data_IF_915540212741
#
_entry.id   IF_915540212741
#
_cell.length_a   1.000
_cell.length_b   1.000
_cell.length_c   1.000
_cell.angle_alpha   90.00
_cell.angle_beta   90.00
_cell.angle_gamma   90.00
#
_symmetry.space_group_name_H-M   'P 1'
#
loop_
_entity.id
_entity.type
_entity.pdbx_description
1 polymer ?
#
# COMPACT_ATOMS: atom_id res chain seq x y z
N UNK A 1 14.43 -22.59 1.59
CA UNK A 1 14.36 -21.24 1.32
C UNK A 1 15.02 -20.70 2.47
N UNK A 2 15.36 -19.56 2.70
CA UNK A 2 16.41 -18.21 3.50
C UNK A 2 14.91 -17.34 3.75
N UNK A 3 15.80 -17.27 5.30
CA UNK A 3 14.73 -15.87 5.91
C UNK A 3 15.26 -14.59 5.41
N UNK A 4 14.87 -13.58 6.15
CA UNK A 4 15.64 -12.05 5.91
C UNK A 4 16.88 -12.19 6.33
N UNK A 5 17.45 -12.82 7.53
CA UNK A 5 18.59 -12.66 8.27
C UNK A 5 19.82 -13.91 7.41
N UNK A 6 19.19 -14.53 6.22
CA UNK A 6 20.09 -15.55 6.14
C UNK A 6 19.93 -17.12 6.58
N UNK A 7 19.35 -17.75 7.50
CA UNK A 7 19.02 -18.73 8.03
C UNK A 7 18.16 -19.61 7.30
N UNK A 8 18.32 -20.90 7.76
CA UNK A 8 17.35 -21.50 6.69
C UNK A 8 16.33 -21.83 7.42
N UNK A 9 14.84 -21.58 6.34
CA UNK A 9 13.52 -20.54 7.10
C UNK A 9 12.71 -22.40 6.50
N UNK A 10 12.08 -22.73 7.45
CA UNK A 10 11.21 -23.79 7.58
C UNK A 10 9.82 -23.54 7.36
N UNK A 11 8.87 -23.41 6.37
CA UNK A 11 7.64 -22.57 6.09
C UNK A 11 6.69 -22.50 7.56
N UNK A 12 6.80 -23.89 8.19
CA UNK A 12 5.96 -23.74 8.99
C UNK A 12 5.95 -22.56 10.71
N UNK A 13 8.09 -21.86 9.91
CA UNK A 13 8.02 -21.53 11.86
C UNK A 13 8.49 -19.71 11.49
N UNK A 14 7.64 -18.85 11.52
CA UNK A 14 8.56 -17.60 11.89
C UNK A 14 8.06 -16.62 10.11
N UNK A 15 8.36 -15.42 9.99
CA UNK A 15 8.52 -14.72 8.92
C UNK A 15 9.74 -15.11 7.97
N UNK A 16 9.15 -15.49 6.84
CA UNK A 16 10.39 -15.79 5.58
C UNK A 16 10.98 -14.47 5.27
N UNK A 17 9.91 -12.87 5.40
CA UNK A 17 10.86 -11.65 5.11
C UNK A 17 10.33 -10.61 6.45
N UNK A 18 11.27 -9.87 6.21
CA UNK A 18 11.30 -8.54 7.95
C UNK A 18 9.69 -8.22 7.49
N UNK A 19 8.96 -7.96 8.30
CA UNK A 19 7.49 -7.26 8.53
C UNK A 19 7.30 -5.61 7.58
N UNK A 20 8.57 -5.01 7.43
CA UNK A 20 8.50 -3.42 6.94
C UNK A 20 9.16 -4.26 5.50
N UNK A 21 9.56 -5.15 4.72
CA UNK A 21 10.51 -5.52 3.72
C UNK A 21 9.49 -4.63 2.32
N UNK A 22 9.74 -4.48 1.35
CA UNK A 22 9.72 -3.80 0.26
C UNK A 22 10.26 -4.17 -0.77
N UNK A 23 9.23 -3.76 -2.25
CA UNK A 23 9.47 -4.16 -3.32
C UNK A 23 10.15 -2.48 -3.78
N UNK A 24 10.94 -2.73 -4.93
CA UNK A 24 11.20 -1.05 -5.31
C UNK A 24 10.97 -1.56 -7.06
N UNK A 25 9.86 -0.90 -7.84
CA UNK A 25 9.18 -1.06 -9.02
C UNK A 25 9.30 0.22 -9.77
N UNK A 26 9.33 0.37 -10.79
CA UNK A 26 9.11 1.96 -11.38
C UNK A 26 7.75 2.29 -12.14
N UNK A 27 7.05 3.18 -11.75
CA UNK A 27 5.88 3.53 -11.69
C UNK A 27 5.00 3.11 -13.17
N UNK A 28 5.65 3.37 -13.90
CA UNK A 28 5.72 3.32 -15.19
C UNK A 28 5.09 1.82 -15.60
N UNK A 29 5.55 0.48 -14.72
CA UNK A 29 5.32 -0.74 -14.63
C UNK A 29 4.07 -1.43 -14.84
N UNK A 30 3.00 0.11 -13.81
CA UNK A 30 2.07 -0.63 -13.35
C UNK A 30 0.67 -0.19 -14.95
N UNK A 31 0.39 -1.51 -14.86
CA UNK A 31 -0.52 -1.81 -15.68
C UNK A 31 -1.71 -1.28 -15.99
N UNK A 32 -2.17 -0.15 -14.77
CA UNK A 32 -3.36 0.58 -14.49
C UNK A 32 -2.89 2.31 -13.85
N UNK A 33 -1.47 2.12 -14.69
CA UNK A 33 -1.26 3.73 -14.58
C UNK A 33 -1.92 4.51 -14.50
N UNK A 34 -2.37 5.85 -14.44
CA UNK A 34 -3.23 7.01 -15.14
C UNK A 34 -2.55 7.22 -16.18
N UNK A 35 -3.11 7.66 -17.49
CA UNK A 35 -2.56 8.56 -18.45
C UNK A 35 -2.05 9.85 -17.48
N UNK A 36 -2.20 10.52 -17.22
CA UNK A 36 -2.09 11.75 -16.74
C UNK A 36 -1.27 12.16 -15.03
N UNK A 37 -0.72 10.75 -14.87
CA UNK A 37 0.68 10.66 -13.12
C UNK A 37 1.58 11.97 -13.62
N UNK A 38 2.25 11.61 -14.45
CA UNK A 38 3.37 12.51 -15.33
C UNK A 38 2.63 14.12 -15.60
N UNK A 39 1.51 14.49 -15.55
CA UNK A 39 1.09 15.66 -15.76
C UNK A 39 1.68 16.55 -15.24
N UNK A 40 2.79 17.80 -15.67
CA UNK A 40 3.34 18.87 -14.51
C UNK A 40 2.33 19.95 -14.49
N UNK A 41 1.04 19.65 -14.95
CA UNK A 41 -0.22 20.75 -14.22
C UNK A 41 -0.83 20.04 -12.97
N UNK A 42 -0.68 18.69 -12.79
CA UNK A 42 -0.92 17.50 -11.83
C UNK A 42 -2.46 17.49 -12.35
N UNK A 43 -3.90 17.03 -11.34
CA UNK A 43 -4.94 16.64 -11.42
C UNK A 43 -5.68 17.44 -10.33
N UNK A 44 -6.75 17.64 -10.95
CA UNK A 44 -7.83 18.52 -9.81
C UNK A 44 -7.99 17.02 -8.89
N UNK A 45 -8.30 17.67 -7.80
CA UNK A 45 -8.83 16.80 -6.40
C UNK A 45 -9.97 16.94 -6.16
N UNK A 46 -11.14 16.13 -6.08
CA UNK A 46 -12.31 16.49 -6.35
C UNK A 46 -12.88 15.90 -4.65
N UNK A 47 -11.91 14.99 -3.61
CA UNK A 47 -12.44 14.43 -2.41
C UNK A 47 -10.79 14.07 -2.01
N UNK A 48 -10.75 14.10 -0.50
CA UNK A 48 -10.12 13.38 0.13
C UNK A 48 -10.15 12.74 1.58
N UNK A 49 -9.80 11.20 1.42
CA UNK A 49 -10.07 10.57 2.25
C UNK A 49 -9.24 10.15 3.77
N UNK A 50 -9.77 9.86 4.51
CA UNK A 50 -9.28 9.92 5.29
C UNK A 50 -9.57 8.46 6.52
N UNK A 51 -8.58 7.72 6.21
CA UNK A 51 -8.86 6.14 7.01
C UNK A 51 -7.75 6.23 7.91
N UNK A 52 -8.43 5.16 9.18
CA UNK A 52 -7.71 4.54 10.06
C UNK A 52 -7.89 3.01 10.04
N UNK A 53 -7.13 2.45 10.52
CA UNK A 53 -7.09 0.73 10.54
C UNK A 53 -8.04 0.59 11.70
N UNK A 54 -9.47 0.40 11.89
CA UNK A 54 -10.61 0.48 13.42
C UNK A 54 -11.03 -1.01 12.93
N UNK A 55 -11.27 -1.81 13.99
CA UNK A 55 -11.69 -3.30 13.94
C UNK A 55 -13.32 -2.87 14.55
N UNK A 56 -13.89 -2.28 14.99
CA UNK A 56 -15.53 -2.21 14.55
C UNK A 56 -15.95 -1.04 15.40
N UNK A 57 -15.71 0.58 15.29
CA UNK A 57 -15.51 1.19 16.16
C UNK A 57 -16.48 2.28 15.08
N UNK A 58 -16.19 2.72 13.75
CA UNK A 58 -17.13 3.27 13.13
C UNK A 58 -17.56 2.27 12.03
N UNK A 59 -18.61 3.35 11.37
CA UNK A 59 -19.01 2.95 10.05
C UNK A 59 -17.99 2.65 9.04
N UNK A 60 -17.87 2.23 8.17
CA UNK A 60 -16.90 1.62 6.96
C UNK A 60 -16.58 3.01 6.14
N UNK A 61 -17.62 3.98 5.69
CA UNK A 61 -17.43 4.94 4.96
C UNK A 61 -18.17 6.05 5.85
N UNK A 62 -18.04 7.28 6.32
CA UNK A 62 -18.33 8.76 6.72
C UNK A 62 -17.99 9.60 5.55
N UNK A 63 -18.95 10.52 5.06
CA UNK A 63 -18.68 12.08 4.38
C UNK A 63 -18.74 13.27 5.80
N UNK A 64 -17.74 14.03 5.49
CA UNK A 64 -17.82 15.17 6.61
C UNK A 64 -19.42 15.79 5.93
N UNK A 65 -19.68 16.81 6.69
CA UNK A 65 -20.89 17.58 6.69
C UNK A 65 -20.60 18.95 5.63
N UNK A 66 -19.17 19.50 5.77
CA UNK A 66 -18.35 20.38 5.20
C UNK A 66 -17.23 20.06 4.60
#
# INVERSE_FOLDING_TARGET
>A
MLDWQGREWPATDGKAAHPNSRFPTPAGQCLRISPNWGDPRGVPISAIVRESRQSRVLPPVMQAFD
#
